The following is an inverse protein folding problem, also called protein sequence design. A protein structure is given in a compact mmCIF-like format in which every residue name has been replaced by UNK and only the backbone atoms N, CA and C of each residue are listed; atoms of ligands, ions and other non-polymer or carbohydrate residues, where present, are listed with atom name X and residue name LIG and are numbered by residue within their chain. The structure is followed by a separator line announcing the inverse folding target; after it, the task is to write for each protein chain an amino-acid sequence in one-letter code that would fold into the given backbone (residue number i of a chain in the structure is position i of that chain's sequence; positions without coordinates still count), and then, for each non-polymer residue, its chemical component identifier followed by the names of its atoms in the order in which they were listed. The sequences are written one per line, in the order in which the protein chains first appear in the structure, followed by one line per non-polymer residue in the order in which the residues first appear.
data_IF_564791829405
#
_entry.id   IF_564791829405
#
_cell.length_a   1.000
_cell.length_b   1.000
_cell.length_c   1.000
_cell.angle_alpha   90.00
_cell.angle_beta   90.00
_cell.angle_gamma   90.00
#
_symmetry.space_group_name_H-M   'P 1'
#
loop_
_entity.id
_entity.type
_entity.pdbx_description
1 polymer ?
#
# COMPACT_ATOMS: atom_id res chain seq x y z
N UNK A 1 -3.32 6.12 -21.24
CA UNK A 1 -4.47 6.28 -21.40
C UNK A 1 -4.73 4.78 -21.07
N UNK A 2 -5.43 4.23 -20.31
CA UNK A 2 -5.57 2.44 -20.08
C UNK A 2 -6.54 1.98 -21.13
N UNK A 3 -6.64 1.31 -22.13
CA UNK A 3 -7.29 0.42 -23.37
C UNK A 3 -7.85 -0.55 -22.74
N UNK A 4 -9.01 -0.66 -23.06
CA UNK A 4 -10.09 -1.88 -22.71
C UNK A 4 -9.90 -2.70 -23.76
N UNK A 5 -8.68 -3.62 -23.01
CA UNK A 5 -8.61 -4.88 -23.64
C UNK A 5 -9.90 -5.53 -24.19
N UNK A 6 -10.76 -5.99 -23.12
CA UNK A 6 -11.89 -6.91 -23.24
C UNK A 6 -12.66 -6.28 -24.41
N UNK A 7 -13.06 -4.94 -24.68
CA UNK A 7 -13.80 -4.36 -25.90
C UNK A 7 -12.83 -4.56 -27.11
N UNK A 8 -11.86 -4.70 -27.06
CA UNK A 8 -11.11 -4.54 -28.52
C UNK A 8 -10.39 -6.04 -28.74
N UNK A 9 -10.07 -6.95 -28.02
CA UNK A 9 -10.15 -8.20 -28.12
C UNK A 9 -10.91 -9.29 -26.82
N UNK A 10 -12.05 -9.41 -27.23
CA UNK A 10 -12.88 -10.35 -26.61
C UNK A 10 -11.81 -11.86 -26.37
N UNK A 11 -12.42 -12.58 -24.85
CA UNK A 11 -11.49 -13.90 -24.18
C UNK A 11 -11.61 -14.32 -25.23
N UNK A 12 -13.11 -15.04 -25.89
CA UNK A 12 -13.57 -15.78 -26.42
C UNK A 12 -12.92 -15.84 -27.95
N UNK A 13 -12.18 -14.67 -28.23
CA UNK A 13 -11.07 -14.85 -29.74
C UNK A 13 -9.77 -14.52 -29.15
N UNK A 14 -9.29 -14.27 -28.01
CA UNK A 14 -7.96 -14.44 -27.63
C UNK A 14 -7.04 -15.27 -27.05
N UNK A 15 -7.98 -16.56 -26.92
CA UNK A 15 -7.90 -17.63 -25.87
C UNK A 15 -9.30 -18.79 -26.25
N UNK A 16 -8.46 -20.33 -25.98
CA UNK A 16 -9.69 -21.32 -26.58
C UNK A 16 -9.31 -21.67 -27.94
N UNK A 17 -10.18 -22.87 -28.14
CA UNK A 17 -9.88 -23.58 -29.39
C UNK A 17 -10.15 -23.05 -30.86
N UNK A 18 -11.04 -22.11 -30.44
CA UNK A 18 -11.29 -20.55 -31.32
C UNK A 18 -10.41 -19.51 -31.57
N UNK A 19 -9.43 -19.72 -30.79
CA UNK A 19 -8.83 -18.23 -31.09
C UNK A 19 -8.23 -17.96 -32.27
N UNK A 20 -8.12 -16.68 -32.30
CA UNK A 20 -7.47 -16.19 -33.85
C UNK A 20 -6.17 -15.69 -33.08
N UNK A 21 -5.94 -15.07 -32.62
CA UNK A 21 -4.60 -14.19 -31.98
C UNK A 21 -3.26 -14.97 -32.21
N UNK A 22 -2.40 -15.33 -32.83
CA UNK A 22 -1.26 -15.82 -33.10
C UNK A 22 0.12 -15.48 -32.41
N UNK A 23 -0.03 -14.06 -32.08
CA UNK A 23 1.14 -13.55 -31.79
C UNK A 23 0.63 -12.50 -30.56
N UNK A 24 1.49 -11.72 -29.74
CA UNK A 24 1.05 -10.83 -28.92
C UNK A 24 0.92 -9.93 -29.99
N UNK A 25 0.28 -8.41 -29.51
CA UNK A 25 0.61 -7.50 -29.87
C UNK A 25 1.74 -6.49 -28.94
N UNK A 26 2.54 -6.62 -29.05
CA UNK A 26 3.44 -5.45 -28.22
C UNK A 26 3.89 -3.94 -28.68
N UNK A 27 3.62 -2.67 -28.56
CA UNK A 27 3.95 -1.46 -29.03
C UNK A 27 5.45 -1.94 -29.52
N UNK A 28 6.17 -1.32 -30.33
CA UNK A 28 7.59 -1.45 -31.18
C UNK A 28 7.84 -0.49 -30.43
N UNK A 29 7.70 0.50 -29.06
CA UNK A 29 8.35 1.07 -28.49
C UNK A 29 8.94 0.22 -27.05
N UNK A 30 7.95 -0.07 -26.80
CA UNK A 30 8.32 -1.44 -25.94
C UNK A 30 9.34 -2.55 -26.56
N UNK A 31 9.23 -2.89 -27.60
CA UNK A 31 10.14 -3.74 -28.59
C UNK A 31 11.68 -3.21 -28.49
N UNK A 32 11.28 -1.73 -29.48
CA UNK A 32 12.96 -0.80 -29.08
C UNK A 32 13.75 -0.49 -27.93
N UNK A 33 12.49 -0.69 -27.04
CA UNK A 33 13.19 -0.67 -25.44
C UNK A 33 14.10 -1.50 -25.09
N UNK A 34 14.07 -3.15 -25.97
CA UNK A 34 15.51 -3.83 -25.69
C UNK A 34 16.80 -3.17 -25.69
N UNK A 35 16.78 -2.42 -27.16
CA UNK A 35 18.07 -1.90 -27.70
C UNK A 35 18.96 -0.42 -26.74
N UNK A 36 18.17 0.30 -26.21
CA UNK A 36 18.61 1.22 -25.11
C UNK A 36 18.50 1.08 -24.11
N UNK A 37 17.68 -0.37 -23.46
CA UNK A 37 17.42 -1.30 -22.47
C UNK A 37 18.90 -1.89 -21.89
N UNK A 38 20.08 -2.28 -22.90
CA UNK A 38 21.15 -3.05 -22.38
C UNK A 38 21.66 -3.08 -21.36
N UNK A 39 21.87 -1.78 -20.69
CA UNK A 39 22.63 -1.58 -19.59
C UNK A 39 21.84 -1.38 -18.64
N UNK A 40 20.47 -0.80 -18.23
CA UNK A 40 19.59 -0.98 -17.30
C UNK A 40 18.79 -2.22 -17.15
N UNK A 41 18.65 -3.12 -17.97
CA UNK A 41 18.20 -4.38 -18.21
C UNK A 41 19.40 -5.52 -17.63
N UNK A 42 20.71 -5.05 -17.84
CA UNK A 42 21.21 -6.13 -17.03
C UNK A 42 21.37 -5.80 -15.78
N UNK A 43 21.41 -4.65 -15.15
CA UNK A 43 20.67 -4.62 -13.64
C UNK A 43 19.44 -4.90 -13.13
N UNK A 44 18.67 -4.68 -14.02
CA UNK A 44 17.01 -5.02 -13.84
C UNK A 44 17.69 -6.68 -14.00
N UNK A 45 17.79 -7.07 -14.95
CA UNK A 45 17.71 -8.51 -15.15
C UNK A 45 18.20 -9.26 -13.99
N UNK A 46 19.55 -8.89 -13.62
CA UNK A 46 20.27 -9.14 -12.29
C UNK A 46 19.70 -9.14 -11.34
N UNK A 47 19.00 -7.85 -10.68
CA UNK A 47 18.22 -8.23 -9.70
C UNK A 47 17.21 -8.79 -9.86
N UNK A 48 16.18 -8.87 -10.99
CA UNK A 48 15.32 -9.76 -11.27
C UNK A 48 15.65 -11.45 -11.22
N UNK A 49 16.83 -11.58 -11.09
CA UNK A 49 17.39 -13.04 -11.31
C UNK A 49 17.95 -13.28 -9.76
N UNK A 50 17.83 -12.11 -9.30
CA UNK A 50 18.57 -12.52 -7.93
C UNK A 50 16.82 -12.31 -7.25
N UNK A 51 15.50 -11.45 -7.75
CA UNK A 51 14.06 -11.64 -7.14
C UNK A 51 14.04 -13.02 -7.08
N UNK A 52 14.12 -13.35 -8.59
CA UNK A 52 12.98 -14.56 -9.08
C UNK A 52 14.12 -15.84 -8.11
N UNK A 53 15.41 -15.77 -8.15
CA UNK A 53 16.39 -16.87 -7.25
C UNK A 53 16.02 -16.90 -5.85
N UNK A 54 15.78 -15.45 -4.78
CA UNK A 54 15.18 -15.68 -3.68
C UNK A 54 13.93 -15.97 -3.27
N UNK A 55 12.45 -15.81 -4.61
CA UNK A 55 11.06 -16.60 -4.41
C UNK A 55 11.19 -18.08 -4.75
N UNK A 56 11.92 -18.35 -5.23
CA UNK A 56 12.89 -20.19 -5.74
C UNK A 56 12.78 -20.36 -4.75
N UNK A 57 13.70 -19.80 -3.71
CA UNK A 57 14.43 -20.65 -2.34
C UNK A 57 13.79 -20.10 -1.44
N UNK A 58 12.80 -18.95 -1.82
CA UNK A 58 11.61 -19.32 -0.61
C UNK A 58 10.57 -20.02 -0.42
N UNK A 59 10.12 -20.36 -1.87
CA UNK A 59 9.21 -21.44 -1.55
C UNK A 59 9.71 -22.63 -1.67
N UNK A 60 10.46 -22.90 -2.11
CA UNK A 60 11.58 -24.33 -1.53
C UNK A 60 11.90 -24.54 0.01
N UNK A 61 11.77 -23.54 0.49
CA UNK A 61 12.15 -23.39 1.84
C UNK A 61 10.74 -24.08 2.64
N UNK A 62 10.97 -25.11 3.68
CA UNK A 62 9.86 -25.34 4.11
C UNK A 62 10.44 -25.33 5.62
N UNK A 63 9.54 -24.12 6.02
CA UNK A 63 10.39 -23.94 7.43
C UNK A 63 9.83 -24.89 8.29
N UNK A 64 9.25 -26.62 8.17
CA UNK A 64 8.78 -27.36 9.01
C UNK A 64 10.17 -28.66 9.09
N UNK A 65 11.20 -28.35 7.79
CA UNK A 65 12.24 -29.53 7.87
C UNK A 65 13.63 -28.27 8.42
N UNK A 66 13.71 -26.98 8.87
CA UNK A 66 14.81 -26.07 9.05
C UNK A 66 14.85 -26.63 10.90
N UNK A 67 15.58 -27.04 11.59
CA UNK A 67 16.05 -27.89 12.59
C UNK A 67 17.40 -26.93 13.36
N UNK A 68 17.45 -25.40 12.35
CA UNK A 68 17.60 -24.22 13.05
C UNK A 68 17.54 -23.57 12.95
N UNK A 69 15.94 -23.34 12.45
CA UNK A 69 14.42 -22.76 12.83
C UNK A 69 14.04 -22.34 14.06
N UNK A 70 14.77 -21.56 15.14
CA UNK A 70 14.64 -21.10 16.71
C UNK A 70 13.10 -20.88 16.50
N UNK A 71 12.13 -21.40 16.59
CA UNK A 71 10.77 -21.52 17.11
C UNK A 71 10.63 -21.64 18.39
N UNK A 72 11.04 -20.02 18.90
CA UNK A 72 10.34 -19.63 20.24
C UNK A 72 8.86 -19.42 19.44
N UNK A 73 8.09 -20.21 19.53
CA UNK A 73 6.40 -20.58 19.57
C UNK A 73 6.60 -19.77 21.22
N UNK A 74 7.10 -18.29 20.62
CA UNK A 74 5.83 -17.28 22.05
C UNK A 74 4.75 -17.89 21.63
N UNK A 75 4.17 -18.31 22.34
CA UNK A 75 2.30 -18.38 21.94
C UNK A 75 1.76 -16.66 22.09
N UNK A 76 1.57 -15.83 21.28
CA UNK A 76 1.08 -14.94 21.40
C UNK A 76 -0.37 -15.16 21.89
N UNK A 77 -0.12 -14.15 22.95
CA UNK A 77 -1.10 -14.18 23.73
C UNK A 77 -2.44 -13.54 23.09
N UNK A 78 -3.56 -13.92 23.39
CA UNK A 78 -4.39 -13.18 23.19
C UNK A 78 -3.92 -11.68 23.21
N UNK A 79 -4.62 -10.83 21.86
CA UNK A 79 -4.61 -9.26 21.90
C UNK A 79 -4.81 -8.37 23.27
N UNK A 80 -4.06 -8.16 23.68
CA UNK A 80 -4.78 -7.26 24.97
C UNK A 80 -5.88 -6.33 24.91
N UNK A 81 -7.25 -6.18 25.26
CA UNK A 81 -8.24 -5.10 24.78
C UNK A 81 -7.74 -3.65 24.98
N UNK A 82 -6.74 -3.56 25.36
CA UNK A 82 -6.54 -1.99 25.50
C UNK A 82 -5.82 -1.64 24.15
N UNK A 83 -5.07 -2.34 23.07
CA UNK A 83 -4.58 -2.43 21.97
C UNK A 83 -6.41 -1.76 21.21
N UNK A 84 -7.66 -2.16 21.31
CA UNK A 84 -8.75 -1.79 20.94
C UNK A 84 -8.89 -0.29 21.50
N UNK A 85 -8.62 0.66 22.57
CA UNK A 85 -9.36 0.94 23.23
C UNK A 85 -8.86 2.76 22.12
N UNK A 86 -9.80 3.55 22.05
CA UNK A 86 -9.97 4.52 21.30
C UNK A 86 -10.59 4.00 20.25
N UNK A 87 -10.97 3.03 19.62
CA UNK A 87 -11.83 2.34 18.60
C UNK A 87 -13.55 2.42 18.45
N UNK A 88 -13.79 2.35 19.64
CA UNK A 88 -15.26 2.23 20.40
C UNK A 88 -16.07 3.19 19.36
N UNK A 89 -17.58 2.55 19.04
CA UNK A 89 -18.38 3.34 18.19
C UNK A 89 -19.04 4.42 19.29
N UNK A 90 -18.78 4.45 20.53
CA UNK A 90 -19.11 5.64 21.47
C UNK A 90 -17.96 6.94 21.25
N UNK A 91 -16.40 6.63 21.13
CA UNK A 91 -15.58 7.59 20.89
C UNK A 91 -15.96 7.89 19.64
N UNK A 92 -16.40 7.26 18.50
CA UNK A 92 -16.27 7.74 16.93
C UNK A 92 -17.76 8.29 16.98
N UNK A 93 -19.01 8.11 17.42
CA UNK A 93 -19.77 9.28 17.58
C UNK A 93 -19.18 10.22 17.82
N UNK A 94 -18.87 10.33 19.06
CA UNK A 94 -18.48 11.77 19.54
C UNK A 94 -17.55 12.61 18.76
N UNK A 95 -16.83 12.06 18.00
CA UNK A 95 -15.87 12.83 17.08
C UNK A 95 -16.75 13.22 15.63
N UNK A 96 -17.45 12.26 15.58
CA UNK A 96 -18.59 13.36 13.95
C UNK A 96 -19.60 13.84 14.63
N UNK A 97 -19.82 14.09 15.88
CA UNK A 97 -20.64 15.47 16.15
C UNK A 97 -20.09 16.55 16.43
N UNK A 98 -18.38 16.31 16.97
CA UNK A 98 -18.13 17.59 16.61
C UNK A 98 -17.33 17.80 15.28
N UNK A 99 -17.20 16.88 14.69
CA UNK A 99 -16.70 17.32 13.09
C UNK A 99 -17.59 18.06 12.60
N UNK A 100 -19.11 17.81 12.94
CA UNK A 100 -20.45 18.29 12.61
C UNK A 100 -20.70 19.48 12.95
N UNK A 101 -20.50 19.62 14.53
CA UNK A 101 -20.73 21.33 14.68
C UNK A 101 -19.58 22.19 14.58
N UNK A 102 -18.10 21.89 13.95
CA UNK A 102 -17.19 23.13 13.72
C UNK A 102 -17.14 23.36 12.55
N UNK A 103 -16.91 24.74 12.31
CA UNK A 103 -16.38 25.25 10.95
C UNK A 103 -15.19 24.96 10.66
N UNK A 104 -13.88 25.15 11.54
CA UNK A 104 -12.81 24.48 11.35
C UNK A 104 -12.51 23.54 12.29
N UNK A 105 -11.54 22.62 11.93
CA UNK A 105 -11.10 21.36 12.42
C UNK A 105 -9.54 21.44 12.46
N UNK A 106 -8.93 21.37 13.68
CA UNK A 106 -7.25 21.14 13.74
C UNK A 106 -7.04 19.94 14.90
N UNK A 107 -6.59 19.23 13.69
CA UNK A 107 -5.45 18.04 13.73
C UNK A 107 -4.20 18.40 14.38
N UNK A 108 -4.25 17.78 15.67
CA UNK A 108 -3.03 18.05 16.24
C UNK A 108 -1.97 16.76 15.77
N UNK A 109 -0.56 17.13 15.43
CA UNK A 109 0.47 15.91 15.20
C UNK A 109 1.25 15.79 16.40
N UNK A 110 2.03 14.90 16.37
CA UNK A 110 3.23 14.72 17.47
C UNK A 110 4.45 14.93 16.74
N UNK A 111 5.31 15.67 16.67
CA UNK A 111 6.59 16.17 15.78
C UNK A 111 7.23 14.74 15.74
N UNK A 112 7.39 14.47 16.77
CA UNK A 112 8.39 13.01 16.45
C UNK A 112 7.54 11.77 15.31
N UNK A 113 6.47 11.90 14.98
CA UNK A 113 5.80 10.80 14.54
C UNK A 113 4.60 11.61 13.62
N UNK A 114 4.47 12.45 13.17
CA UNK A 114 4.04 13.41 12.32
C UNK A 114 2.96 12.23 11.18
N UNK A 115 3.33 11.61 10.57
CA UNK A 115 2.57 10.61 9.63
C UNK A 115 2.14 9.69 10.18
N UNK A 116 2.82 9.05 11.35
CA UNK A 116 1.95 7.75 11.85
C UNK A 116 0.99 8.25 13.34
N UNK A 117 1.30 9.72 13.42
CA UNK A 117 -0.25 10.25 14.02
C UNK A 117 -1.08 10.83 13.55
N UNK A 118 -1.25 10.40 12.17
CA UNK A 118 -2.65 11.62 11.58
C UNK A 118 -3.30 10.39 11.33
N UNK A 119 -4.53 10.85 11.02
CA UNK A 119 -5.98 10.20 10.84
C UNK A 119 -6.50 10.17 9.13
N UNK A 120 -6.00 9.76 8.69
CA UNK A 120 -6.55 9.63 6.88
C UNK A 120 -7.68 9.05 6.88
N UNK A 121 -8.41 8.22 7.27
CA UNK A 121 -9.68 8.31 7.59
C UNK A 121 -10.46 9.35 7.42
N UNK A 122 -10.03 10.35 8.72
CA UNK A 122 -10.73 11.43 8.88
C UNK A 122 -10.79 12.77 7.84
N UNK A 123 -9.26 12.56 7.71
CA UNK A 123 -9.17 13.35 6.75
C UNK A 123 -10.23 13.37 5.09
N UNK A 124 -10.16 11.77 4.99
CA UNK A 124 -10.57 11.67 3.51
C UNK A 124 -12.21 11.75 3.59
N UNK A 125 -12.79 11.56 4.88
CA UNK A 125 -13.78 12.09 5.02
C UNK A 125 -14.33 13.62 5.04
N UNK A 126 -13.43 14.35 5.44
CA UNK A 126 -13.56 15.80 5.66
C UNK A 126 -13.76 16.30 4.47
N UNK A 127 -12.67 15.48 3.49
CA UNK A 127 -12.41 16.19 1.96
C UNK A 127 -13.76 15.60 0.79
N UNK A 128 -14.11 14.22 1.42
CA UNK A 128 -15.38 13.62 0.54
C UNK A 128 -16.68 14.51 0.55
N UNK A 129 -17.34 14.50 2.50
CA UNK A 129 -18.19 14.75 2.50
C UNK A 129 -18.64 16.16 3.21
N UNK A 130 -17.62 17.02 3.74
CA UNK A 130 -17.41 17.75 4.44
C UNK A 130 -16.34 19.09 3.67
N UNK A 131 -16.15 19.20 2.49
CA UNK A 131 -15.48 20.41 2.30
C UNK A 131 -15.58 21.59 2.15
N UNK A 132 -16.56 21.98 2.92
CA UNK A 132 -16.83 23.66 3.30
C UNK A 132 -16.16 23.67 4.73
N UNK A 133 -15.42 22.57 5.44
CA UNK A 133 -14.89 22.93 6.81
C UNK A 133 -13.37 22.96 6.39
N UNK A 134 -12.42 23.89 7.35
CA UNK A 134 -11.26 23.99 7.07
C UNK A 134 -10.11 22.74 8.16
N UNK A 135 -9.45 21.91 7.54
CA UNK A 135 -8.86 21.26 7.99
C UNK A 135 -7.30 21.49 7.96
N UNK A 136 -7.17 21.75 9.61
CA UNK A 136 -5.45 22.11 9.76
C UNK A 136 -5.05 21.64 10.65
N UNK A 137 -3.36 21.46 10.21
CA UNK A 137 -2.60 20.62 11.02
C UNK A 137 -1.69 21.80 12.01
N UNK A 138 -1.31 21.38 13.26
CA UNK A 138 -0.59 21.56 14.44
C UNK A 138 0.36 20.87 14.68
N UNK A 139 1.58 20.70 14.61
CA UNK A 139 2.57 20.36 15.27
C UNK A 139 2.75 20.53 16.19
N UNK A 140 2.72 19.61 17.32
CA UNK A 140 2.62 19.61 18.51
C UNK A 140 3.84 19.01 19.23
N UNK A 141 4.73 19.08 20.78
CA UNK A 141 5.85 18.42 20.98
C UNK A 141 6.93 18.76 20.13
N UNK A 142 7.10 20.05 19.67
CA UNK A 142 8.08 20.39 18.89
C UNK A 142 9.44 20.69 19.48
N UNK A 143 9.33 20.58 20.91
CA UNK A 143 10.37 20.63 22.19
C UNK A 143 11.04 19.18 21.70
N UNK A 144 10.46 17.95 21.57
CA UNK A 144 11.15 16.74 21.55
C UNK A 144 11.83 16.54 20.02
N UNK A 145 12.26 17.57 19.19
CA UNK A 145 12.54 17.37 17.90
C UNK A 145 13.50 18.42 17.77
N UNK A 146 15.27 18.32 17.12
CA UNK A 146 16.11 19.06 17.23
C UNK A 146 15.79 20.02 15.91
N UNK A 147 15.79 21.27 16.47
CA UNK A 147 15.55 22.18 15.38
C UNK A 147 16.73 22.03 14.29
N UNK A 148 17.47 21.45 13.94
CA UNK A 148 18.47 21.53 13.27
C UNK A 148 18.53 20.33 12.02
#
# INVERSE_FOLDING_TARGET
TRVDLLGAQPFAQTFGRKAQRKRPKLDPLLARGAEGAAHQTEEEAELGALLASAVDRASAYDEGVDSNLFREAEAVGPRNYIFDAGQSRRIRAELFKVIDSSDVVVAVLDARDPLGTRAPHAEEFLRKEAKHKHLVFLLNKCDLVPTR
#
